data_IF_241094902058
#
_entry.id   IF_241094902058
#
_cell.length_a   1.000
_cell.length_b   1.000
_cell.length_c   1.000
_cell.angle_alpha   90.00
_cell.angle_beta   90.00
_cell.angle_gamma   90.00
#
_symmetry.space_group_name_H-M   'P 1'
#
loop_
_entity.id
_entity.type
_entity.pdbx_description
1 polymer ?
#
# COMPACT_ATOMS: atom_id res chain seq x y z
N UNK A 1 4.48 16.74 11.09
CA UNK A 1 4.07 16.23 9.24
C UNK A 1 3.10 15.19 9.45
N UNK A 2 2.02 15.23 8.85
CA UNK A 2 0.96 14.09 8.98
C UNK A 2 0.71 12.97 7.63
N UNK A 3 1.12 12.03 7.99
CA UNK A 3 1.78 11.02 7.29
C UNK A 3 0.49 10.31 6.49
N UNK A 4 1.01 10.28 5.40
CA UNK A 4 -0.27 10.12 4.27
C UNK A 4 0.10 8.15 4.75
N UNK A 5 -0.99 7.39 5.55
CA UNK A 5 -1.04 6.13 4.95
C UNK A 5 -1.67 5.96 3.82
N UNK A 6 -2.71 6.08 3.21
CA UNK A 6 -2.92 5.93 2.13
C UNK A 6 -1.93 5.92 0.74
N UNK A 7 -1.55 6.97 0.89
CA UNK A 7 -0.48 7.05 0.11
C UNK A 7 0.87 6.26 -0.14
N UNK A 8 1.17 5.34 1.13
CA UNK A 8 2.15 5.02 1.99
C UNK A 8 1.69 3.46 1.31
N UNK A 9 0.19 3.14 1.32
CA UNK A 9 -0.05 1.58 1.08
C UNK A 9 -0.82 1.45 0.18
N UNK A 10 -0.70 2.28 -1.26
CA UNK A 10 -0.73 2.44 -2.05
C UNK A 10 0.57 2.19 -2.58
N UNK A 11 1.60 2.66 -2.54
CA UNK A 11 3.09 2.56 -2.51
C UNK A 11 3.20 0.93 -2.44
N UNK A 12 2.84 0.58 -1.61
CA UNK A 12 2.91 -0.88 -0.88
C UNK A 12 2.90 -1.89 -1.75
N UNK A 13 1.18 -1.34 -2.21
CA UNK A 13 0.14 -2.22 -3.14
C UNK A 13 0.98 -2.34 -4.85
N UNK A 14 1.69 -1.33 -4.85
CA UNK A 14 2.56 -1.36 -6.23
C UNK A 14 3.54 -2.41 -6.37
N UNK A 15 3.95 -2.43 -4.79
CA UNK A 15 5.50 -3.04 -4.56
C UNK A 15 4.89 -4.76 -4.41
N UNK A 16 4.07 -5.07 -3.69
CA UNK A 16 3.19 -6.33 -3.36
C UNK A 16 3.29 -7.22 -4.38
N UNK A 17 2.50 -6.78 -5.31
CA UNK A 17 1.67 -7.06 -6.37
C UNK A 17 3.43 -7.73 -7.62
N UNK A 18 4.02 -8.12 -7.75
CA UNK A 18 5.23 -8.93 -8.65
C UNK A 18 4.56 -8.40 -10.15
N UNK A 19 5.55 -7.43 -10.60
CA UNK A 19 5.29 -6.85 -11.51
C UNK A 19 6.36 -7.44 -12.67
N UNK A 20 5.53 -8.60 -13.24
CA UNK A 20 5.90 -9.71 -14.31
C UNK A 20 5.58 -8.68 -15.34
N UNK A 21 7.23 -8.07 -16.27
CA UNK A 21 7.03 -7.58 -17.56
C UNK A 21 7.37 -6.02 -17.79
N UNK A 22 7.40 -5.35 -16.71
CA UNK A 22 7.51 -3.90 -16.94
C UNK A 22 8.46 -3.39 -15.98
N UNK A 23 9.51 -4.12 -15.59
CA UNK A 23 10.48 -3.92 -14.96
C UNK A 23 11.43 -2.74 -15.19
N UNK A 24 11.06 -2.41 -16.48
CA UNK A 24 11.61 -1.19 -17.06
C UNK A 24 11.66 0.25 -17.17
N UNK A 25 12.01 1.16 -16.65
CA UNK A 25 11.39 2.76 -16.82
C UNK A 25 11.17 2.53 -17.98
N UNK A 26 9.69 3.28 -18.16
CA UNK A 26 9.74 3.84 -19.97
C UNK A 26 10.33 4.66 -20.07
N UNK A 27 11.66 5.08 -19.48
CA UNK A 27 12.92 6.07 -20.13
C UNK A 27 13.78 5.33 -20.22
N UNK A 28 14.53 5.47 -21.45
CA UNK A 28 15.84 4.71 -21.86
C UNK A 28 16.83 5.13 -20.58
N UNK A 29 17.84 4.19 -20.21
CA UNK A 29 18.84 4.07 -18.80
C UNK A 29 19.69 5.89 -19.49
N UNK A 30 19.86 6.34 -20.54
CA UNK A 30 20.63 7.32 -21.18
C UNK A 30 20.04 8.06 -21.04
N UNK A 31 18.32 8.33 -21.06
CA UNK A 31 17.72 9.51 -21.27
C UNK A 31 17.13 9.81 -19.93
N UNK A 32 17.80 9.06 -18.83
CA UNK A 32 17.00 9.42 -17.41
C UNK A 32 17.04 11.24 -17.02
N UNK A 33 18.29 12.02 -17.50
CA UNK A 33 18.58 13.22 -17.09
C UNK A 33 18.13 14.09 -17.98
N UNK A 34 17.55 13.84 -19.34
CA UNK A 34 16.69 14.54 -20.01
C UNK A 34 15.07 14.64 -19.85
N UNK A 35 14.84 13.83 -19.52
CA UNK A 35 13.20 13.89 -18.85
C UNK A 35 12.82 14.81 -17.72
N UNK A 36 12.02 15.56 -18.33
CA UNK A 36 11.54 16.25 -16.59
C UNK A 36 11.02 15.54 -15.65
N UNK A 37 11.98 15.76 -14.41
CA UNK A 37 11.57 14.89 -13.27
C UNK A 37 9.96 15.14 -12.76
N UNK A 38 8.98 14.16 -12.90
CA UNK A 38 7.45 14.50 -13.08
C UNK A 38 7.08 14.50 -11.78
N UNK A 39 6.85 15.78 -11.42
CA UNK A 39 6.59 16.53 -10.20
C UNK A 39 5.43 15.48 -9.19
N UNK A 40 5.05 14.17 -9.56
CA UNK A 40 4.84 13.37 -9.24
C UNK A 40 5.62 13.05 -7.55
N UNK A 41 4.63 13.21 -6.44
CA UNK A 41 5.67 12.73 -5.55
C UNK A 41 5.82 11.53 -5.44
N UNK A 42 6.19 10.32 -6.29
CA UNK A 42 6.07 9.27 -6.14
C UNK A 42 6.56 9.31 -4.19
N UNK A 43 6.00 8.79 -3.73
CA UNK A 43 6.23 8.14 -2.21
C UNK A 43 7.36 7.34 -1.78
N UNK A 44 8.67 7.57 -1.82
CA UNK A 44 9.16 6.43 -2.27
C UNK A 44 9.76 5.95 -0.70
N UNK A 45 9.28 4.51 -0.75
CA UNK A 45 9.24 3.54 0.53
C UNK A 45 10.46 3.11 -0.03
N UNK A 46 11.66 2.72 0.90
CA UNK A 46 12.88 2.18 1.00
C UNK A 46 12.66 0.27 1.12
N UNK A 47 13.23 -0.43 0.54
CA UNK A 47 12.62 -1.91 0.55
C UNK A 47 12.35 -2.56 1.99
N UNK A 48 13.52 -2.35 3.01
CA UNK A 48 13.11 -1.98 4.40
C UNK A 48 11.93 -2.25 4.90
N UNK A 49 11.71 -0.82 4.93
CA UNK A 49 10.31 -0.13 5.16
C UNK A 49 8.85 -1.11 4.08
N UNK A 50 9.09 -1.31 3.21
CA UNK A 50 7.88 -2.18 2.30
C UNK A 50 8.36 -3.59 3.33
N UNK A 51 9.52 -4.24 3.34
CA UNK A 51 9.55 -5.45 3.70
C UNK A 51 8.71 -5.18 5.51
N UNK A 52 9.09 -4.46 6.08
CA UNK A 52 8.35 -4.29 7.47
C UNK A 52 6.97 -3.72 7.15
N UNK A 53 6.37 -2.87 6.44
CA UNK A 53 4.93 -3.20 6.33
C UNK A 53 4.46 -4.21 5.73
N UNK A 54 4.95 -5.08 4.89
CA UNK A 54 4.68 -6.68 4.41
C UNK A 54 4.65 -7.31 5.74
N UNK A 55 5.37 -7.29 6.43
CA UNK A 55 5.43 -8.37 8.10
C UNK A 55 4.20 -7.91 8.38
N UNK A 56 4.14 -6.73 8.59
CA UNK A 56 2.63 -6.07 9.86
C UNK A 56 1.48 -6.56 9.25
N UNK A 57 1.53 -6.67 7.93
CA UNK A 57 0.41 -7.02 6.87
C UNK A 57 0.17 -8.00 7.32
N UNK A 58 1.17 -9.05 7.17
CA UNK A 58 1.43 -10.68 7.34
C UNK A 58 0.83 -11.41 9.00
N UNK A 59 0.83 -10.17 10.15
CA UNK A 59 0.43 -10.30 11.30
C UNK A 59 -1.14 -10.09 11.46
N UNK A 60 -1.24 -9.07 10.48
CA UNK A 60 -2.70 -8.98 10.32
C UNK A 60 -3.39 -9.85 9.98
N UNK A 61 -3.16 -10.71 9.17
CA UNK A 61 -4.00 -11.75 8.36
C UNK A 61 -3.81 -12.88 9.83
N UNK A 62 -3.39 -12.34 10.20
CA UNK A 62 -3.45 -13.84 11.84
C UNK A 62 -4.08 -13.37 12.92
N UNK A 63 -4.17 -12.13 13.15
CA UNK A 63 -4.99 -11.53 13.94
C UNK A 63 -6.45 -11.26 13.47
N UNK A 64 -6.62 -10.85 13.01
CA UNK A 64 -7.82 -10.05 11.93
C UNK A 64 -7.66 -10.70 10.73
N UNK A 65 -8.23 -11.57 10.17
CA UNK A 65 -8.62 -11.99 8.68
C UNK A 65 -9.89 -11.29 7.91
N UNK A 66 -10.65 -10.84 8.43
CA UNK A 66 -11.32 -9.73 7.43
C UNK A 66 -10.81 -8.57 7.47
N UNK A 67 -9.94 -7.90 8.04
CA UNK A 67 -9.03 -6.82 7.76
C UNK A 67 -7.99 -6.92 6.84
N UNK A 68 -7.40 -7.92 7.07
CA UNK A 68 -6.37 -7.95 6.46
C UNK A 68 -7.15 -8.11 4.47
N UNK A 69 -8.13 -9.00 4.68
CA UNK A 69 -8.87 -9.39 3.17
C UNK A 69 -9.69 -7.79 2.36
N UNK A 70 -9.62 -6.71 3.03
CA UNK A 70 -9.90 -5.52 3.20
C UNK A 70 -8.97 -5.17 2.55
N UNK A 71 -7.77 -4.89 3.12
CA UNK A 71 -7.09 -4.16 2.93
C UNK A 71 -6.22 -4.58 1.35
N UNK A 72 -6.17 -5.90 1.93
CA UNK A 72 -5.29 -6.90 0.48
C UNK A 72 -6.18 -6.27 -0.63
N UNK A 73 -7.65 -5.95 -1.05
CA UNK A 73 -8.32 -6.12 -1.71
C UNK A 73 -8.85 -4.46 -2.13
N UNK A 74 -8.32 -3.47 -1.30
CA UNK A 74 -8.07 -2.29 -1.67
C UNK A 74 -6.63 -1.85 -2.48
N UNK A 75 -5.85 -2.15 -1.55
CA UNK A 75 -4.65 -1.75 -1.72
C UNK A 75 -4.01 -2.91 -3.22
N UNK A 76 -3.74 -4.12 -2.93
CA UNK A 76 -2.84 -4.74 -3.55
C UNK A 76 -3.64 -5.48 -5.03
N UNK A 77 -5.17 -5.83 -5.05
CA UNK A 77 -6.06 -6.37 -6.24
C UNK A 77 -5.88 -4.92 -6.51
N UNK A 78 -6.42 -4.16 -5.66
CA UNK A 78 -6.97 -2.70 -6.59
C UNK A 78 -8.01 -3.03 -6.89
N UNK A 79 -8.72 -4.03 -7.06
CA UNK A 79 -10.58 -3.85 -7.15
C UNK A 79 -11.91 -3.10 -6.19
N UNK A 80 -12.13 -2.69 -7.41
CA UNK A 80 -13.36 -1.45 -6.49
C UNK A 80 -14.39 -1.85 -4.90
N UNK A 81 -14.75 -0.97 -4.31
CA UNK A 81 -14.93 -1.00 -2.90
C UNK A 81 -15.94 -2.09 -3.29
N UNK A 82 -17.07 -1.56 -4.23
CA UNK A 82 -18.34 -2.53 -4.45
C UNK A 82 -17.87 -4.15 -4.39
N UNK A 83 -16.84 -4.19 -5.37
CA UNK A 83 -16.41 -5.55 -5.78
C UNK A 83 -15.96 -6.74 -4.57
N UNK A 84 -14.99 -5.84 -3.59
CA UNK A 84 -14.37 -5.85 -2.32
C UNK A 84 -15.75 -6.18 -1.32
N UNK A 85 -17.51 -5.54 -1.21
CA UNK A 85 -18.18 -5.79 -0.17
C UNK A 85 -18.95 -6.92 -0.94
N UNK A 86 -18.98 -6.98 -1.95
CA UNK A 86 -19.73 -8.43 -3.05
C UNK A 86 -19.52 -9.34 -2.63
N UNK A 87 -17.95 -9.72 -3.23
CA UNK A 87 -17.06 -10.70 -2.40
C UNK A 87 -17.31 -11.13 -0.82
N UNK A 88 -16.95 -10.63 -0.16
CA UNK A 88 -16.97 -10.72 1.32
C UNK A 88 -18.24 -10.52 2.15
N UNK A 89 -19.39 -9.99 1.61
CA UNK A 89 -20.30 -10.21 1.51
C UNK A 89 -20.68 -9.53 2.78
N UNK A 90 -20.00 -8.59 2.64
CA UNK A 90 -20.41 -6.99 4.05
C UNK A 90 -20.53 -5.95 3.86
N UNK A 91 -21.55 -5.31 4.70
CA UNK A 91 -22.11 -3.84 4.42
C UNK A 91 -20.92 -2.69 4.19
N UNK A 92 -21.59 -2.20 3.09
CA UNK A 92 -20.19 -0.30 3.17
C UNK A 92 -19.93 -0.02 3.94
N UNK A 93 -20.87 0.04 5.42
CA UNK A 93 -20.58 0.95 6.81
C UNK A 93 -19.70 0.17 7.23
N UNK A 94 -19.49 -1.31 7.64
CA UNK A 94 -18.42 -2.33 7.95
C UNK A 94 -17.56 -2.65 7.25
N UNK A 95 -17.38 -2.38 5.53
CA UNK A 95 -16.33 -2.05 5.02
C UNK A 95 -15.69 -0.97 5.40
N UNK A 96 -16.01 -0.22 5.67
CA UNK A 96 -15.34 1.02 5.62
C UNK A 96 -14.99 1.50 7.46
N UNK A 97 -15.20 0.71 8.47
CA UNK A 97 -15.18 0.81 9.68
C UNK A 97 -13.47 -0.47 9.43
N UNK A 98 -13.65 -1.85 8.98
CA UNK A 98 -12.69 -2.53 8.51
C UNK A 98 -11.37 -2.00 8.38
N UNK A 99 -11.17 -1.44 7.23
CA UNK A 99 -10.62 -0.70 6.06
C UNK A 99 -10.04 0.35 7.15
N UNK A 100 -10.46 1.44 7.81
CA UNK A 100 -9.98 2.52 8.37
C UNK A 100 -9.18 1.49 9.73
N UNK A 101 -9.75 0.92 10.09
CA UNK A 101 -9.47 0.04 11.43
C UNK A 101 -7.56 -0.46 10.71
N UNK A 102 -7.81 -1.44 10.08
CA UNK A 102 -6.85 -1.52 9.00
C UNK A 102 -5.10 -0.85 8.95
N UNK A 103 -5.88 0.30 7.90
CA UNK A 103 -5.33 1.42 7.85
C UNK A 103 -4.30 2.04 9.71
N UNK A 104 -5.37 2.54 10.25
CA UNK A 104 -4.77 2.86 11.85
C UNK A 104 -3.39 1.77 12.29
N UNK A 105 -4.24 0.44 12.08
CA UNK A 105 -3.01 -0.56 12.28
C UNK A 105 -1.54 -0.46 11.90
N UNK A 106 -1.38 -0.33 10.88
CA UNK A 106 -0.50 -0.35 9.21
C UNK A 106 0.08 0.89 10.24
N UNK A 107 -0.47 1.95 10.24
CA UNK A 107 0.12 3.82 10.97
C UNK A 107 0.68 3.59 11.77
N UNK A 108 -0.39 2.63 12.84
CA UNK A 108 0.54 2.79 14.19
C UNK A 108 2.14 2.07 14.31
N UNK A 109 2.33 0.86 13.49
CA UNK A 109 3.22 0.28 13.16
C UNK A 109 4.82 1.43 12.51
N UNK A 110 3.71 1.88 11.06
CA UNK A 110 5.26 2.80 10.93
C UNK A 110 5.49 3.74 11.54
N UNK A 111 4.60 4.38 12.51
CA UNK A 111 5.40 5.45 13.56
C UNK A 111 6.48 5.31 14.44
N UNK A 112 5.82 3.56 15.09
CA UNK A 112 6.56 2.44 16.20
C UNK A 112 8.08 2.62 15.64
N UNK A 113 7.82 1.79 14.54
CA UNK A 113 9.16 2.00 13.88
C UNK A 113 10.14 3.32 12.91
N UNK A 114 9.70 4.30 13.37
CA UNK A 114 9.85 5.74 12.60
C UNK A 114 10.25 5.05 11.28
N UNK A 115 9.57 4.90 10.40
CA UNK A 115 10.14 4.53 9.20
C UNK A 115 10.65 5.71 8.37
N UNK A 116 11.73 5.51 7.85
CA UNK A 116 12.42 6.38 7.16
C UNK A 116 11.62 6.58 5.48
N UNK A 117 11.00 7.75 5.60
CA UNK A 117 10.19 8.02 3.83
C UNK A 117 11.21 9.00 3.19
N UNK A 118 11.67 8.16 2.40
CA UNK A 118 12.40 9.07 1.54
C UNK A 118 11.80 10.12 0.70
N UNK A 119 11.82 10.95 0.84
CA UNK A 119 11.16 12.26 -0.05
C UNK A 119 11.62 12.96 -1.65
#
# INVERSE_FOLDING_TARGET
>A
MLIDIKGILRFWGYSANGRLGTEFPCVAAGMAQAVPTSNHRILRLTDDSIFEIDRCVKQLKQQEPQQYEVLIGRYAARVSDSQIEQVLGISHTTFKRELAQAEMYVLGVVVGLKLALVV
#
